data_IF_790954251794
#
_entry.id   IF_790954251794
#
_cell.length_a   1.000
_cell.length_b   1.000
_cell.length_c   1.000
_cell.angle_alpha   90.00
_cell.angle_beta   90.00
_cell.angle_gamma   90.00
#
_symmetry.space_group_name_H-M   'P 1'
#
loop_
_entity.id
_entity.type
_entity.pdbx_description
1 polymer ?
#
# COMPACT_ATOMS: atom_id res chain seq x y z
N UNK A 1 -62.48 -39.28 26.23
CA UNK A 1 -61.76 -39.66 27.27
C UNK A 1 -60.86 -37.93 27.23
N UNK A 2 -60.56 -37.05 28.29
CA UNK A 2 -59.51 -36.61 28.71
C UNK A 2 -58.68 -35.75 27.29
N UNK A 3 -59.18 -34.40 27.34
CA UNK A 3 -58.34 -33.44 27.76
C UNK A 3 -56.78 -33.18 28.85
N UNK A 4 -56.35 -32.51 27.87
CA UNK A 4 -55.01 -31.81 28.63
C UNK A 4 -54.95 -29.92 27.60
N UNK A 5 -55.09 -28.95 28.72
CA UNK A 5 -54.76 -27.61 27.69
C UNK A 5 -53.49 -27.23 28.46
N UNK A 6 -53.01 -25.95 27.60
CA UNK A 6 -51.85 -25.07 28.19
C UNK A 6 -50.52 -25.39 28.25
N UNK A 7 -49.50 -24.73 27.61
CA UNK A 7 -49.85 -23.47 27.43
C UNK A 7 -48.83 -23.02 26.07
N UNK A 8 -49.55 -21.46 25.73
CA UNK A 8 -48.92 -21.09 24.54
C UNK A 8 -48.32 -19.97 25.87
N UNK A 9 -46.50 -20.22 25.92
CA UNK A 9 -45.41 -19.53 26.46
C UNK A 9 -45.45 -18.42 24.98
N UNK A 10 -46.09 -17.21 25.24
CA UNK A 10 -45.85 -16.09 24.94
C UNK A 10 -44.85 -15.61 25.05
N UNK A 11 -43.57 -15.64 24.59
CA UNK A 11 -42.25 -16.17 24.72
C UNK A 11 -42.38 -14.04 23.85
N UNK A 12 -42.51 -13.32 24.44
CA UNK A 12 -42.47 -11.55 23.91
C UNK A 12 -40.91 -11.37 23.64
N UNK A 13 -40.29 -12.23 22.38
CA UNK A 13 -39.17 -11.61 21.86
C UNK A 13 -39.07 -9.99 21.74
N UNK A 14 -38.73 -9.46 22.05
CA UNK A 14 -38.28 -8.29 21.88
C UNK A 14 -37.40 -8.31 20.67
N UNK A 15 -37.64 -8.14 19.34
CA UNK A 15 -36.48 -8.19 18.56
C UNK A 15 -35.68 -7.02 18.39
N UNK A 16 -35.14 -6.88 19.57
CA UNK A 16 -33.95 -5.99 19.30
C UNK A 16 -33.89 -5.43 17.91
N UNK A 17 -33.91 -5.42 16.72
CA UNK A 17 -33.64 -5.37 15.44
C UNK A 17 -31.90 -4.49 15.60
N UNK A 18 -31.01 -5.91 16.06
CA UNK A 18 -29.60 -5.27 15.47
C UNK A 18 -29.60 -5.49 13.97
N UNK A 19 -29.57 -4.20 13.59
CA UNK A 19 -29.45 -3.73 12.28
C UNK A 19 -28.24 -4.13 12.01
N UNK A 20 -28.28 -5.18 11.46
CA UNK A 20 -26.78 -5.97 10.66
C UNK A 20 -26.02 -4.23 9.37
N UNK A 21 -25.58 -3.59 10.24
CA UNK A 21 -24.73 -2.97 9.70
C UNK A 21 -23.33 -2.86 8.82
N UNK A 22 -23.51 -3.83 7.64
CA UNK A 22 -22.69 -4.32 6.56
C UNK A 22 -21.83 -2.72 6.23
N UNK A 23 -20.54 -3.03 7.60
CA UNK A 23 -19.65 -2.00 7.29
C UNK A 23 -18.45 -2.92 5.97
N UNK A 24 -19.06 -2.54 4.72
CA UNK A 24 -18.22 -2.90 4.02
C UNK A 24 -16.91 -1.66 4.06
N UNK A 25 -15.97 -2.03 4.51
CA UNK A 25 -14.80 -1.23 4.52
C UNK A 25 -13.92 -1.41 2.56
N UNK A 26 -14.59 -0.77 2.12
CA UNK A 26 -13.80 -0.17 0.66
C UNK A 26 -12.22 0.42 0.95
N UNK A 27 -12.58 -0.80 1.63
CA UNK A 27 -10.41 -0.19 1.03
C UNK A 27 -10.13 -0.01 -0.13
N UNK A 28 -10.25 1.46 -0.80
CA UNK A 28 -9.97 0.90 -2.38
C UNK A 28 -8.49 0.90 -2.32
N UNK A 29 -8.08 0.01 -1.81
CA UNK A 29 -6.89 -0.87 -2.72
C UNK A 29 -6.33 -0.32 -4.11
N UNK A 30 -5.04 0.48 -3.82
CA UNK A 30 -4.81 0.92 -5.51
C UNK A 30 -5.26 2.06 -5.64
N UNK A 31 -5.86 2.83 -4.98
CA UNK A 31 -6.40 4.02 -5.50
C UNK A 31 -5.12 5.24 -4.93
N UNK A 32 -4.87 6.24 -5.44
CA UNK A 32 -4.23 7.97 -5.06
C UNK A 32 -5.07 7.94 -4.68
N UNK A 33 -4.69 9.35 -3.71
CA UNK A 33 -5.44 10.61 -3.53
C UNK A 33 -6.14 11.41 -4.15
N UNK A 34 -7.26 11.91 -4.51
CA UNK A 34 -8.10 12.34 -5.56
C UNK A 34 -7.37 13.77 -5.68
N UNK A 35 -7.03 14.17 -6.86
CA UNK A 35 -6.31 15.28 -7.54
C UNK A 35 -5.16 15.26 -7.37
N UNK A 36 -4.14 13.78 -6.82
CA UNK A 36 -2.82 13.71 -7.10
C UNK A 36 -2.43 12.54 -8.34
N UNK A 37 -1.16 12.55 -8.57
CA UNK A 37 -0.94 11.47 -9.68
C UNK A 37 -1.30 10.54 -9.75
N UNK A 38 -2.02 9.71 -10.17
CA UNK A 38 -2.38 8.43 -9.85
C UNK A 38 -1.07 7.22 -10.55
N UNK A 39 -0.54 7.70 -11.36
CA UNK A 39 0.39 6.66 -11.99
C UNK A 39 2.05 7.43 -12.64
N UNK A 40 2.72 6.76 -12.40
CA UNK A 40 4.27 7.23 -12.93
C UNK A 40 4.74 6.05 -13.84
N UNK A 41 5.32 6.24 -15.36
CA UNK A 41 5.09 5.77 -15.93
C UNK A 41 4.03 4.11 -16.10
N UNK A 42 4.63 2.98 -15.82
CA UNK A 42 3.66 2.29 -15.94
C UNK A 42 3.33 1.22 -14.13
N UNK A 43 3.69 2.33 -13.16
CA UNK A 43 3.48 1.90 -11.50
C UNK A 43 2.39 2.68 -11.32
N UNK A 44 1.49 2.34 -10.71
CA UNK A 44 0.01 2.72 -9.97
C UNK A 44 0.48 3.03 -8.64
N UNK A 45 0.41 4.26 -8.21
CA UNK A 45 1.25 4.91 -7.00
C UNK A 45 -0.45 5.32 -6.30
N UNK A 46 -0.48 4.46 -5.14
CA UNK A 46 -1.62 4.15 -4.05
C UNK A 46 -1.40 4.83 -2.63
N UNK A 47 -2.65 5.64 -2.35
CA UNK A 47 -2.19 6.20 -0.71
C UNK A 47 -2.08 5.16 -0.22
N UNK A 48 -1.03 5.44 0.99
CA UNK A 48 -0.53 6.14 1.73
C UNK A 48 0.85 7.61 0.58
N UNK A 49 0.58 6.41 -0.25
CA UNK A 49 2.16 7.16 -1.35
C UNK A 49 1.78 8.39 -2.39
N UNK A 50 2.29 9.11 -2.75
CA UNK A 50 2.21 10.04 -3.53
C UNK A 50 3.12 11.16 -4.16
N UNK A 51 3.02 11.26 -5.51
CA UNK A 51 3.48 12.33 -6.12
C UNK A 51 3.16 13.58 -6.54
N UNK A 52 3.79 14.28 -6.19
CA UNK A 52 2.76 15.89 -6.38
C UNK A 52 3.17 16.61 -5.50
N UNK A 53 2.70 18.10 -5.15
CA UNK A 53 2.38 18.64 -4.03
C UNK A 53 1.77 18.37 -2.94
N UNK A 54 2.07 19.32 -1.88
CA UNK A 54 2.12 18.90 -0.28
C UNK A 54 0.94 18.54 -0.55
N UNK A 55 0.42 17.33 0.12
CA UNK A 55 -0.68 16.64 0.77
C UNK A 55 -1.24 15.30 -0.51
N UNK A 56 -0.02 14.90 -1.13
CA UNK A 56 -0.57 13.73 -2.09
C UNK A 56 -0.29 12.64 -1.25
N UNK A 57 0.56 12.64 -0.18
CA UNK A 57 1.27 11.43 0.29
C UNK A 57 0.89 11.95 1.92
N UNK A 58 0.47 10.16 2.63
CA UNK A 58 0.33 10.67 4.25
C UNK A 58 1.55 11.24 4.93
N UNK A 59 2.71 11.33 4.62
CA UNK A 59 3.58 12.33 5.41
C UNK A 59 4.74 12.55 3.78
N UNK A 60 5.61 13.71 3.83
CA UNK A 60 6.33 14.58 2.85
C UNK A 60 7.45 13.41 2.89
N UNK A 61 8.17 12.75 4.49
CA UNK A 61 9.25 11.88 4.50
C UNK A 61 9.34 10.59 4.40
N UNK A 62 8.42 9.70 4.27
CA UNK A 62 8.19 8.90 4.23
C UNK A 62 7.32 8.04 2.99
N UNK A 63 6.44 8.54 2.92
CA UNK A 63 5.67 8.66 1.46
C UNK A 63 5.39 9.16 0.37
N UNK A 64 6.10 10.42 0.40
CA UNK A 64 6.49 11.30 -0.81
C UNK A 64 7.28 10.59 -1.79
N UNK A 65 6.90 10.11 -3.13
CA UNK A 65 7.52 9.73 -4.00
C UNK A 65 7.66 10.90 -5.35
N UNK A 66 8.95 10.83 -6.04
CA UNK A 66 8.89 11.64 -7.34
C UNK A 66 8.71 10.86 -8.55
N UNK A 67 8.51 11.63 -9.61
CA UNK A 67 8.27 11.31 -11.21
C UNK A 67 9.09 11.69 -12.09
N UNK A 68 10.54 11.39 -12.18
CA UNK A 68 10.85 12.10 -13.69
C UNK A 68 10.39 11.59 -14.66
N UNK A 69 10.06 12.67 -15.37
CA UNK A 69 9.63 12.65 -16.86
C UNK A 69 8.41 12.09 -16.88
N UNK A 70 8.08 12.01 -16.16
CA UNK A 70 6.61 11.16 -15.95
C UNK A 70 6.86 9.36 -16.18
N UNK A 71 8.42 8.99 -16.06
CA UNK A 71 8.28 7.64 -17.35
C UNK A 71 8.58 6.82 -15.60
N UNK A 72 9.90 6.98 -14.67
CA UNK A 72 10.32 6.81 -13.60
C UNK A 72 10.01 7.38 -12.36
N UNK A 73 9.23 6.13 -11.52
CA UNK A 73 8.79 6.56 -10.29
C UNK A 73 10.45 6.30 -9.17
N UNK A 74 10.42 7.27 -8.06
CA UNK A 74 11.67 6.97 -7.04
C UNK A 74 11.39 7.36 -5.99
N UNK A 75 11.84 6.93 -4.66
CA UNK A 75 11.67 7.25 -3.36
C UNK A 75 12.20 8.66 -3.32
N UNK A 76 12.06 9.73 -2.08
CA UNK A 76 12.94 10.37 -1.81
C UNK A 76 14.44 10.39 -1.89
N UNK A 77 15.19 9.03 -1.79
CA UNK A 77 16.67 8.89 -1.78
C UNK A 77 17.01 8.43 -2.87
N UNK A 78 16.30 8.41 -4.50
CA UNK A 78 16.09 7.88 -5.70
C UNK A 78 16.55 6.68 -6.20
N UNK A 79 15.90 6.20 -5.09
CA UNK A 79 16.14 4.62 -5.30
C UNK A 79 14.61 4.72 -6.61
N UNK A 80 14.53 3.73 -7.70
CA UNK A 80 13.59 3.22 -8.46
C UNK A 80 12.83 2.32 -7.88
N UNK A 81 11.66 2.56 -8.48
CA UNK A 81 10.30 2.02 -7.71
C UNK A 81 10.02 1.56 -9.25
N UNK A 82 9.68 -0.15 -9.25
CA UNK A 82 9.12 -0.71 -10.44
C UNK A 82 8.11 -1.60 -10.38
N UNK A 83 7.11 -1.27 -9.05
CA UNK A 83 5.48 -1.50 -9.31
C UNK A 83 5.44 -1.73 -7.31
N UNK A 84 4.29 -1.68 -7.08
CA UNK A 84 3.76 -1.34 -5.98
C UNK A 84 2.55 -2.72 -6.30
N UNK A 85 2.75 -3.62 -5.52
CA UNK A 85 1.13 -4.11 -4.83
C UNK A 85 0.15 -4.00 -3.89
N UNK A 86 -0.07 -3.34 -3.75
CA UNK A 86 -1.23 -2.96 -2.41
C UNK A 86 -1.94 -4.32 -1.69
N UNK A 87 -2.24 -4.70 -2.37
CA UNK A 87 -3.37 -5.78 -2.19
C UNK A 87 -2.21 -7.02 -1.44
N UNK A 88 -0.81 -7.13 -1.91
CA UNK A 88 0.28 -7.99 -0.84
C UNK A 88 0.52 -6.96 0.01
N UNK A 89 0.58 -5.69 0.00
CA UNK A 89 1.76 -4.90 0.86
C UNK A 89 3.45 -5.38 0.14
N UNK A 90 3.18 -5.38 -1.12
CA UNK A 90 4.79 -5.22 -1.33
C UNK A 90 5.21 -4.36 -2.65
N UNK A 91 6.46 -4.14 -1.85
CA UNK A 91 6.81 -2.73 -3.30
C UNK A 91 8.24 -3.43 -4.04
N UNK A 92 8.48 -3.32 -4.75
CA UNK A 92 9.59 -3.58 -5.48
C UNK A 92 10.23 -2.39 -6.24
N UNK A 93 11.52 -2.23 -6.12
CA UNK A 93 12.26 -1.43 -5.80
C UNK A 93 14.07 -2.08 -6.55
N UNK A 94 14.37 -1.01 -7.20
CA UNK A 94 15.53 -1.45 -7.82
C UNK A 94 16.71 -0.89 -6.94
N UNK A 95 17.35 -2.09 -6.18
CA UNK A 95 18.22 -1.49 -5.56
C UNK A 95 19.88 -1.32 -6.41
N UNK A 96 20.69 -0.79 -5.94
CA UNK A 96 22.11 -0.94 -6.83
C UNK A 96 22.88 -2.16 -6.03
N UNK A 97 23.69 -2.54 -6.72
CA UNK A 97 24.33 -3.96 -6.65
C UNK A 97 25.46 -3.63 -6.12
N UNK A 98 26.31 -3.84 -5.27
CA UNK A 98 27.72 -3.61 -4.68
C UNK A 98 28.25 -4.69 -4.41
N UNK A 99 29.38 -4.58 -5.46
CA UNK A 99 30.84 -5.62 -5.43
C UNK A 99 32.15 -5.06 -5.26
N UNK A 100 32.21 -5.80 -3.91
CA UNK A 100 33.58 -4.99 -3.50
C UNK A 100 34.72 -6.39 -4.06
N UNK A 101 35.29 -5.64 -4.93
CA UNK A 101 36.82 -5.78 -5.37
C UNK A 101 38.35 -5.42 -4.69
N UNK A 102 39.31 -6.27 -3.81
CA UNK A 102 40.44 -6.19 -3.23
C UNK A 102 41.18 -6.48 -4.74
N UNK A 103 42.28 -4.81 -4.24
CA UNK A 103 42.96 -4.75 -5.34
C UNK A 103 44.58 -4.95 -4.13
N UNK A 104 45.07 -6.03 -4.59
CA UNK A 104 46.40 -6.31 -3.77
C UNK A 104 47.47 -5.10 -4.02
N UNK A 105 47.98 -4.98 -5.58
CA UNK A 105 48.56 -3.96 -5.99
C UNK A 105 48.51 -2.71 -5.26
N UNK A 106 47.54 -2.39 -4.67
CA UNK A 106 46.84 -0.91 -4.08
C UNK A 106 46.26 -1.19 -2.79
N UNK A 107 46.27 -2.41 -2.15
CA UNK A 107 45.94 -2.38 -0.68
C UNK A 107 44.34 -1.54 -0.28
N UNK A 108 43.55 -1.24 -1.42
CA UNK A 108 42.26 -0.77 -1.78
C UNK A 108 40.59 -1.81 -1.76
N UNK A 109 40.02 -1.24 -1.65
CA UNK A 109 38.63 -1.77 -1.36
C UNK A 109 38.47 -1.19 -2.78
N UNK A 110 37.69 -1.52 -4.17
CA UNK A 110 36.86 -1.09 -4.70
C UNK A 110 35.52 -1.29 -4.69
N UNK A 111 34.70 -0.23 -4.79
CA UNK A 111 33.36 -0.83 -4.58
C UNK A 111 32.49 -0.61 -6.10
N UNK A 112 32.35 -1.51 -6.77
CA UNK A 112 31.50 -1.28 -7.91
C UNK A 112 30.20 -1.48 -7.88
N UNK A 113 29.15 -0.66 -8.14
CA UNK A 113 27.75 -0.23 -8.27
C UNK A 113 27.00 -0.88 -9.12
N UNK A 114 26.43 -1.59 -9.75
CA UNK A 114 25.00 -1.83 -11.19
C UNK A 114 24.09 -2.05 -10.79
N UNK A 115 23.24 -1.07 -11.06
CA UNK A 115 21.87 -1.36 -11.10
C UNK A 115 21.44 -2.05 -12.01
N UNK A 116 20.60 -3.43 -11.87
CA UNK A 116 20.48 -4.44 -11.94
C UNK A 116 19.00 -4.07 -13.71
#
# INVERSE_FOLDING_TARGET
MRLAAAAMAAALVVAIGFGTSASGASSRAGVALPGCQEKCGNVTVPYPFGVGDKNCSLNDRDFKLTCDQYSTLRTSAGIEITGIDYEKGQMEMQMPTYSFCFNESVKQEIVRSKVI
#
